data_IF_147938733437
#
_entry.id   IF_147938733437
#
_cell.length_a   1.000
_cell.length_b   1.000
_cell.length_c   1.000
_cell.angle_alpha   90.00
_cell.angle_beta   90.00
_cell.angle_gamma   90.00
#
_symmetry.space_group_name_H-M   'P 1'
#
loop_
_entity.id
_entity.type
_entity.pdbx_description
1 polymer ?
#
# COMPACT_ATOMS: atom_id res chain seq x y z
N UNK A 1 28.02 -12.19 -8.20
CA UNK A 1 27.36 -11.28 -7.60
C UNK A 1 25.89 -11.14 -7.61
N UNK A 2 24.73 -11.96 -6.65
CA UNK A 2 23.26 -11.52 -7.08
C UNK A 2 22.80 -10.68 -5.71
N UNK A 3 21.89 -10.34 -6.06
CA UNK A 3 21.16 -9.72 -5.45
C UNK A 3 20.12 -10.13 -4.46
N UNK A 4 19.71 -10.64 -3.20
CA UNK A 4 19.48 -10.95 -2.30
C UNK A 4 17.58 -10.80 -3.30
N UNK A 5 17.54 -12.01 -3.61
CA UNK A 5 16.32 -12.24 -4.27
C UNK A 5 15.14 -12.49 -3.28
N UNK A 6 14.32 -11.53 -2.35
CA UNK A 6 13.31 -11.68 -1.85
C UNK A 6 12.15 -12.43 -2.54
N UNK A 7 12.07 -13.50 -1.56
CA UNK A 7 10.61 -14.37 -1.90
C UNK A 7 9.68 -13.94 -1.40
N UNK A 8 8.84 -12.73 -2.01
CA UNK A 8 7.58 -12.44 -2.10
C UNK A 8 6.54 -13.75 -1.27
N UNK A 9 5.68 -13.94 -0.42
CA UNK A 9 4.91 -14.80 -0.25
C UNK A 9 4.14 -15.39 -1.97
N UNK A 10 4.41 -16.66 -2.10
CA UNK A 10 4.08 -17.55 -3.51
C UNK A 10 2.47 -16.78 -4.09
N UNK A 11 2.28 -16.41 -5.03
CA UNK A 11 1.05 -16.39 -5.79
C UNK A 11 0.80 -17.83 -6.70
N UNK A 12 0.12 -18.66 -6.28
CA UNK A 12 -0.72 -18.48 -5.45
C UNK A 12 0.12 -19.07 -3.97
N UNK A 13 -0.78 -18.74 -2.75
CA UNK A 13 -1.76 -18.90 -1.98
C UNK A 13 -2.09 -17.13 -1.73
N UNK A 14 -0.87 -16.08 -2.22
CA UNK A 14 -0.85 -14.87 -1.32
C UNK A 14 -0.98 -13.99 -2.65
N UNK A 15 -1.81 -14.00 -3.54
CA UNK A 15 -2.39 -12.96 -4.53
C UNK A 15 -2.03 -11.24 -3.85
N UNK A 16 -1.50 -10.74 -4.46
CA UNK A 16 -1.09 -8.92 -3.71
C UNK A 16 -0.83 -9.19 -2.20
N UNK A 17 -0.22 -9.87 -2.04
CA UNK A 17 0.40 -9.64 -0.53
C UNK A 17 -0.74 -9.78 0.48
N UNK A 18 -2.21 -10.37 0.35
CA UNK A 18 -3.34 -10.08 1.33
C UNK A 18 -2.97 -11.44 1.74
N UNK A 19 -3.25 -12.06 3.00
CA UNK A 19 -3.36 -13.47 3.76
C UNK A 19 -4.66 -14.05 2.99
N UNK A 20 -3.69 -15.52 2.36
CA UNK A 20 -4.46 -16.50 1.65
C UNK A 20 -5.05 -15.78 0.61
N UNK A 21 -4.36 -14.69 -0.07
CA UNK A 21 -5.60 -13.99 -1.14
C UNK A 21 -6.90 -13.72 -0.78
N UNK A 22 -7.26 -13.83 0.34
CA UNK A 22 -8.52 -12.54 0.73
C UNK A 22 -8.40 -11.31 0.69
N UNK A 23 -9.19 -10.83 -0.20
CA UNK A 23 -10.10 -9.60 -0.35
C UNK A 23 -11.09 -9.12 -0.23
N UNK A 24 -11.44 -7.60 0.16
CA UNK A 24 -12.95 -7.51 0.06
C UNK A 24 -12.82 -6.04 -1.02
N UNK A 25 -14.34 -5.95 -1.29
CA UNK A 25 -13.79 -4.50 -1.45
C UNK A 25 -13.77 -3.60 -1.12
N UNK A 26 -13.06 -2.40 -1.17
CA UNK A 26 -12.49 -1.49 -0.39
C UNK A 26 -13.76 -0.61 0.43
N UNK A 27 -13.75 -0.62 1.79
CA UNK A 27 -15.12 0.39 2.54
C UNK A 27 -14.79 2.33 2.45
N UNK A 28 -13.82 2.57 1.60
CA UNK A 28 -13.46 3.43 1.90
C UNK A 28 -14.54 4.45 1.19
N UNK A 29 -14.80 5.75 1.75
CA UNK A 29 -15.94 6.78 1.64
C UNK A 29 -15.54 7.80 1.06
N UNK A 30 -16.40 9.00 0.78
CA UNK A 30 -15.42 10.55 0.68
C UNK A 30 -15.23 11.11 1.87
N UNK A 31 -13.65 11.54 2.29
CA UNK A 31 -13.99 11.68 3.34
C UNK A 31 -12.74 11.04 4.08
N UNK A 32 -12.45 9.94 3.49
CA UNK A 32 -11.42 8.70 4.40
C UNK A 32 -10.46 9.41 4.06
N UNK A 33 -9.19 9.23 5.07
CA UNK A 33 -7.89 9.37 4.71
C UNK A 33 -7.15 8.12 4.64
N UNK A 34 -6.36 7.90 3.73
CA UNK A 34 -5.29 6.67 3.52
C UNK A 34 -4.23 7.18 3.24
N UNK A 35 -3.01 6.28 3.84
CA UNK A 35 -1.95 6.54 3.72
C UNK A 35 -0.70 5.95 2.81
N UNK A 36 0.43 6.14 2.28
CA UNK A 36 0.90 5.23 1.30
C UNK A 36 2.16 5.59 1.92
N UNK A 37 2.81 4.42 2.53
CA UNK A 37 4.80 4.66 2.25
C UNK A 37 5.53 4.39 1.28
N UNK A 38 6.33 5.34 0.54
CA UNK A 38 7.05 4.92 -0.57
C UNK A 38 7.54 5.53 -0.82
N UNK A 39 9.15 4.95 -1.38
CA UNK A 39 10.29 5.97 -1.42
C UNK A 39 10.55 7.02 -2.28
N UNK A 40 11.74 7.82 -2.29
CA UNK A 40 12.08 8.21 -3.10
C UNK A 40 12.69 8.00 -4.65
N UNK A 41 12.27 8.91 -5.56
CA UNK A 41 13.44 8.35 -6.95
C UNK A 41 14.99 8.97 -6.75
N UNK A 42 15.62 8.99 -7.51
CA UNK A 42 17.11 9.73 -7.56
C UNK A 42 16.83 11.23 -7.77
N UNK A 43 15.54 11.66 -8.17
CA UNK A 43 15.41 12.60 -8.47
C UNK A 43 14.16 13.53 -7.46
N UNK A 44 14.23 12.75 -6.15
CA UNK A 44 13.39 12.99 -4.50
C UNK A 44 12.00 13.44 -4.84
N UNK A 45 11.50 12.41 -6.23
CA UNK A 45 9.70 12.61 -6.46
C UNK A 45 9.85 10.89 -5.93
N UNK A 46 8.53 10.76 -5.05
CA UNK A 46 7.98 9.51 -4.87
C UNK A 46 7.47 8.80 -6.23
N UNK A 47 8.13 7.43 -5.47
CA UNK A 47 7.52 6.09 -6.35
C UNK A 47 5.79 5.97 -6.69
N UNK A 48 5.15 5.75 -7.78
CA UNK A 48 4.28 5.40 -8.06
C UNK A 48 3.65 3.84 -7.38
N UNK A 49 2.56 3.79 -7.41
CA UNK A 49 2.24 1.95 -6.68
C UNK A 49 0.82 2.13 -6.53
N UNK A 50 0.73 0.74 -6.15
CA UNK A 50 -0.86 0.60 -6.01
C UNK A 50 -1.64 -0.17 -4.30
N UNK A 51 -0.54 0.54 -3.61
CA UNK A 51 -0.99 0.24 -2.51
C UNK A 51 -0.83 1.08 -1.36
N UNK A 52 -1.90 1.01 -0.35
CA UNK A 52 -1.68 1.85 0.73
C UNK A 52 -2.17 1.33 1.98
N UNK A 53 -2.30 2.24 3.03
CA UNK A 53 -2.67 1.66 4.76
C UNK A 53 -3.74 2.85 5.30
N UNK A 54 -4.36 2.37 5.99
CA UNK A 54 -5.05 3.41 6.79
C UNK A 54 -3.94 4.21 7.66
N UNK A 55 -4.16 5.83 7.75
CA UNK A 55 -2.90 6.51 8.05
C UNK A 55 -2.59 6.22 10.05
N UNK A 56 -1.17 6.25 9.94
CA UNK A 56 -0.87 5.64 10.92
C UNK A 56 -0.75 4.34 11.74
N UNK A 57 -0.40 3.47 10.72
CA UNK A 57 -0.29 2.30 10.71
C UNK A 57 1.31 2.30 10.60
N UNK A 58 1.61 1.44 12.03
CA UNK A 58 3.22 1.19 12.37
C UNK A 58 3.95 0.44 10.77
N UNK A 59 4.83 1.10 10.82
CA UNK A 59 5.72 0.13 9.92
C UNK A 59 6.03 -1.59 9.85
N UNK A 60 6.13 -1.76 11.09
CA UNK A 60 6.11 -3.31 11.20
C UNK A 60 4.75 -3.67 11.18
N UNK A 61 3.97 -3.18 10.47
CA UNK A 61 2.29 -4.10 10.00
C UNK A 61 2.20 -4.09 9.06
N UNK A 62 3.47 -3.62 8.33
CA UNK A 62 3.20 -3.47 6.45
C UNK A 62 4.33 -4.48 6.41
N UNK A 63 4.91 -5.61 6.83
CA UNK A 63 5.20 -6.76 6.23
C UNK A 63 6.25 -5.98 5.65
N UNK A 64 7.13 -5.10 5.82
CA UNK A 64 8.17 -4.83 4.89
C UNK A 64 9.58 -4.72 5.20
N UNK A 65 10.18 -5.65 4.39
CA UNK A 65 11.84 -6.23 4.60
C UNK A 65 12.43 -4.72 5.47
N UNK A 66 13.17 -5.09 6.38
CA UNK A 66 13.91 -3.98 7.17
C UNK A 66 15.06 -3.70 6.52
N UNK A 67 15.40 -3.46 5.32
CA UNK A 67 16.00 -2.52 4.40
C UNK A 67 15.70 -1.22 4.17
N UNK A 68 13.96 -1.23 4.33
CA UNK A 68 13.29 -0.23 4.04
C UNK A 68 13.54 0.71 5.29
N UNK A 69 14.18 0.67 6.60
CA UNK A 69 14.23 1.12 7.93
C UNK A 69 15.62 2.44 7.31
N UNK A 70 16.41 2.51 5.96
CA UNK A 70 17.72 3.26 5.89
C UNK A 70 17.17 4.57 5.16
N UNK A 71 16.10 4.74 6.29
CA UNK A 71 16.12 6.65 5.57
C UNK A 71 15.38 7.29 4.09
N UNK A 72 14.91 6.36 3.57
CA UNK A 72 14.78 6.98 2.37
C UNK A 72 12.79 7.30 2.17
N UNK A 73 12.16 6.50 2.66
CA UNK A 73 11.25 6.32 2.85
C UNK A 73 10.06 7.47 3.23
N UNK A 74 9.32 7.78 2.63
CA UNK A 74 8.66 8.89 2.59
C UNK A 74 7.25 8.46 3.49
N UNK A 75 6.05 9.56 3.54
CA UNK A 75 4.56 8.96 3.89
C UNK A 75 3.76 10.31 3.31
N UNK A 76 2.81 9.64 2.44
CA UNK A 76 2.16 10.47 1.34
C UNK A 76 0.46 10.34 2.02
N UNK A 77 0.27 11.11 2.02
CA UNK A 77 -1.93 10.94 2.63
C UNK A 77 -2.73 11.09 1.50
N UNK A 78 -3.61 10.45 1.03
CA UNK A 78 -4.27 11.10 0.33
C UNK A 78 -5.76 11.20 0.67
N UNK A 79 -6.80 12.08 0.35
CA UNK A 79 -8.30 12.23 0.77
C UNK A 79 -9.27 11.76 -0.27
N UNK A 80 -9.96 11.21 0.07
CA UNK A 80 -10.86 10.27 -0.93
C UNK A 80 -11.86 11.30 -1.07
N UNK A 81 -12.02 11.90 -2.17
CA UNK A 81 -13.60 12.81 -2.48
C UNK A 81 -14.44 12.25 -2.72
N UNK A 82 -14.36 11.44 -3.68
CA UNK A 82 -15.76 10.59 -4.39
C UNK A 82 -15.67 9.08 -4.11
N UNK A 83 -16.89 8.20 -4.25
CA UNK A 83 -16.73 6.77 -4.45
C UNK A 83 -15.64 6.28 -5.74
N UNK A 84 -15.16 5.40 -4.50
CA UNK A 84 -13.52 4.86 -5.55
C UNK A 84 -14.35 3.72 -6.70
N UNK A 85 -13.63 3.63 -8.17
CA UNK A 85 -13.67 2.71 -8.82
C UNK A 85 -14.02 1.12 -8.52
N UNK A 86 -14.88 0.20 -9.19
CA UNK A 86 -15.30 -0.96 -8.95
C UNK A 86 -13.62 -1.40 -8.94
N UNK A 87 -13.16 -2.43 -8.45
CA UNK A 87 -12.01 -3.38 -8.08
C UNK A 87 -10.72 -2.88 -7.31
N UNK A 88 -11.49 -1.62 -6.65
CA UNK A 88 -10.26 -1.42 -5.11
C UNK A 88 -10.56 -2.44 -4.03
N UNK A 89 -9.66 -2.50 -3.83
CA UNK A 89 -9.85 -4.18 -2.67
C UNK A 89 -9.10 -3.61 -1.35
N UNK A 90 -9.45 -4.25 -0.20
CA UNK A 90 -8.97 -3.92 0.34
C UNK A 90 -8.36 -5.69 1.53
N UNK A 91 -8.03 -5.65 2.35
CA UNK A 91 -7.86 -6.84 3.09
C UNK A 91 -6.33 -6.91 4.06
N UNK A 92 -6.56 -7.79 5.07
CA UNK A 92 -5.19 -8.14 6.20
C UNK A 92 -4.21 -8.60 5.26
N UNK A 93 -3.33 -7.80 5.33
CA UNK A 93 -1.85 -8.12 4.84
C UNK A 93 -1.32 -9.43 5.15
N UNK A 94 -0.96 -10.31 4.87
CA UNK A 94 -0.59 -11.65 5.07
C UNK A 94 0.92 -11.30 5.92
N UNK A 95 0.77 -12.55 6.85
CA UNK A 95 1.61 -12.67 7.73
C UNK A 95 2.88 -12.60 7.27
N UNK A 96 4.32 -12.05 7.06
CA UNK A 96 5.42 -12.09 5.95
C UNK A 96 6.59 -11.67 6.98
N UNK A 97 7.94 -12.30 6.80
CA UNK A 97 8.66 -11.96 8.07
C UNK A 97 8.65 -11.86 9.11
N UNK A 98 8.31 -12.80 10.12
CA UNK A 98 8.14 -13.00 11.19
C UNK A 98 7.48 -11.82 12.27
N UNK A 99 6.91 -10.75 11.46
CA UNK A 99 6.02 -9.87 11.90
C UNK A 99 4.54 -10.74 12.43
N UNK A 100 3.90 -9.74 13.05
CA UNK A 100 2.47 -10.38 13.63
C UNK A 100 1.40 -9.50 12.67
N UNK A 101 1.46 -10.07 11.52
CA UNK A 101 -0.09 -10.12 10.49
C UNK A 101 -1.10 -9.07 11.45
N UNK A 102 -1.38 -8.18 10.54
CA UNK A 102 -2.67 -7.22 11.04
C UNK A 102 -3.33 -5.77 10.88
N UNK A 103 -2.17 -5.30 10.17
CA UNK A 103 -2.55 -4.05 9.52
C UNK A 103 -3.19 -4.61 7.99
N UNK A 104 -4.57 -3.27 7.90
CA UNK A 104 -5.03 -3.18 6.58
C UNK A 104 -4.32 -2.53 5.93
N UNK A 105 -4.48 -3.63 4.39
CA UNK A 105 -3.94 -2.82 3.39
C UNK A 105 -5.04 -2.54 2.04
N UNK A 106 -4.83 -1.73 1.18
CA UNK A 106 -5.83 -1.44 0.33
C UNK A 106 -4.70 -1.66 -1.36
N UNK A 107 -5.52 -1.89 -2.00
CA UNK A 107 -4.72 -2.27 -3.26
C UNK A 107 -5.86 -1.42 -4.53
N UNK A 108 -5.10 -0.90 -5.06
CA UNK A 108 -5.75 0.32 -6.02
C UNK A 108 -5.20 0.04 -7.62
N UNK A 109 -5.99 -0.70 -8.47
CA UNK A 109 -5.45 -1.70 -9.43
C UNK A 109 -5.61 -0.30 -10.34
N UNK A 110 -4.57 -0.12 -11.02
CA UNK A 110 -4.03 1.17 -11.67
C UNK A 110 -2.88 2.62 -10.94
N UNK A 111 -3.07 2.33 -9.92
CA UNK A 111 -2.19 3.28 -9.14
C UNK A 111 -2.86 4.32 -8.09
N UNK A 112 -2.42 4.35 -7.26
CA UNK A 112 -2.82 5.82 -6.64
C UNK A 112 -2.77 7.61 -7.62
N UNK A 113 -1.49 7.50 -8.37
CA UNK A 113 -1.54 8.82 -9.12
C UNK A 113 -2.76 8.68 -10.04
N UNK A 114 -2.92 7.60 -10.82
CA UNK A 114 -4.19 7.72 -11.74
C UNK A 114 -5.27 8.08 -10.94
N UNK A 115 -5.46 7.90 -9.68
CA UNK A 115 -7.07 8.12 -8.92
C UNK A 115 -6.86 9.78 -8.57
N UNK A 116 -5.60 10.19 -8.44
CA UNK A 116 -5.54 11.43 -8.53
C UNK A 116 -5.82 12.48 -9.58
N UNK A 117 -5.47 11.93 -10.79
CA UNK A 117 -5.50 12.67 -12.19
C UNK A 117 -7.39 12.53 -12.23
N UNK A 118 -7.46 11.68 -12.09
CA UNK A 118 -9.37 11.00 -12.20
C UNK A 118 -9.84 12.24 -11.27
N UNK A 119 -9.10 12.44 -10.26
CA UNK A 119 -9.82 13.60 -9.07
C UNK A 119 -10.66 12.42 -8.12
N UNK A 120 -10.46 10.95 -7.74
CA UNK A 120 -11.30 10.36 -6.87
C UNK A 120 -10.50 10.48 -5.55
N UNK A 121 -9.00 10.76 -5.72
CA UNK A 121 -8.64 11.06 -4.23
C UNK A 121 -8.00 12.53 -4.16
N UNK A 122 -6.93 13.29 -3.55
CA UNK A 122 -6.20 14.25 -3.56
C UNK A 122 -5.28 13.79 -2.87
N UNK A 123 -4.14 14.73 -2.58
CA UNK A 123 -3.08 14.62 -1.82
C UNK A 123 -2.88 15.70 -0.74
N UNK A 124 -2.96 15.23 0.66
CA UNK A 124 -3.25 16.13 1.83
C UNK A 124 -1.67 15.85 2.37
N UNK A 125 -1.55 17.42 2.78
CA UNK A 125 -0.41 17.42 3.32
C UNK A 125 -0.28 17.58 4.98
#
# INVERSE_FOLDING_TARGET
MGRPRWRWPADPPHTNGFTEGLSQPADLVSGDVIERITFLNKDGLPLDGNFAAPPGTPFDQLSLPPDRLNGSTIRLNYRVLRPLPDGVQMGEIAPGFEQRSGGTQYYFPGGLERLVKLGYIEEIK
#
